data_IF_593204261267
#
_entry.id   IF_593204261267
#
_cell.length_a   1.000
_cell.length_b   1.000
_cell.length_c   1.000
_cell.angle_alpha   90.00
_cell.angle_beta   90.00
_cell.angle_gamma   90.00
#
_symmetry.space_group_name_H-M   'P 1'
#
loop_
_entity.id
_entity.type
_entity.pdbx_description
1 polymer ?
#
# COMPACT_ATOMS: atom_id res chain seq x y z
N UNK A 1 14.12 15.88 -7.53
CA UNK A 1 14.13 17.42 -7.82
C UNK A 1 13.65 17.62 -9.89
N UNK A 2 14.65 17.33 -10.46
CA UNK A 2 14.29 17.85 -11.80
C UNK A 2 12.60 17.62 -12.47
N UNK A 3 12.33 16.40 -11.88
CA UNK A 3 10.82 15.67 -12.35
C UNK A 3 9.89 16.82 -12.28
N UNK A 4 10.31 17.10 -10.87
CA UNK A 4 9.26 18.27 -10.34
C UNK A 4 9.09 19.42 -10.75
N UNK A 5 10.05 19.95 -10.74
CA UNK A 5 10.31 21.26 -11.83
C UNK A 5 9.52 21.30 -13.06
N UNK A 6 9.55 19.97 -14.01
CA UNK A 6 8.87 19.80 -15.13
C UNK A 6 7.40 19.56 -14.79
N UNK A 7 7.43 19.36 -14.06
CA UNK A 7 5.95 18.59 -13.93
C UNK A 7 4.76 20.07 -13.58
N UNK A 8 5.27 20.59 -12.76
CA UNK A 8 4.54 21.86 -11.79
C UNK A 8 4.17 21.45 -10.57
N UNK A 9 2.58 22.04 -10.41
CA UNK A 9 1.77 21.31 -9.19
C UNK A 9 1.63 20.09 -9.45
N UNK A 10 1.95 19.46 -8.01
CA UNK A 10 1.36 18.27 -7.56
C UNK A 10 0.14 18.05 -6.47
N UNK A 11 -1.12 17.31 -7.18
CA UNK A 11 -1.89 17.48 -6.27
C UNK A 11 -2.37 15.78 -5.64
N UNK A 12 -2.11 15.42 -6.48
CA UNK A 12 -1.83 13.58 -5.61
C UNK A 12 -0.73 12.84 -5.77
N UNK A 13 -0.67 12.47 -4.51
CA UNK A 13 0.68 11.52 -4.59
C UNK A 13 0.35 10.57 -3.96
N UNK A 14 0.04 9.30 -5.66
CA UNK A 14 -0.37 7.68 -5.02
C UNK A 14 1.28 7.15 -5.10
N UNK A 15 1.43 6.40 -3.76
CA UNK A 15 2.50 5.57 -3.84
C UNK A 15 2.32 4.05 -3.70
N UNK A 16 2.22 3.80 -4.50
CA UNK A 16 1.81 2.39 -5.21
C UNK A 16 3.30 1.22 -5.00
N UNK A 17 4.23 1.62 -5.71
CA UNK A 17 5.55 0.81 -5.51
C UNK A 17 5.32 0.05 -4.39
N UNK A 18 6.37 -1.18 -4.54
CA UNK A 18 6.25 -2.19 -3.30
C UNK A 18 6.92 -3.51 -3.95
N UNK A 19 7.15 -4.26 -2.97
CA UNK A 19 7.93 -5.57 -2.80
C UNK A 19 7.18 -6.27 -1.79
N UNK A 20 7.02 -7.72 -2.26
CA UNK A 20 6.45 -8.68 -1.54
C UNK A 20 7.94 -9.98 -0.90
N UNK A 21 8.18 -9.82 0.33
CA UNK A 21 8.79 -10.86 1.36
C UNK A 21 8.27 -12.13 1.07
N UNK A 22 8.74 -13.04 1.56
CA UNK A 22 8.03 -14.45 1.61
C UNK A 22 9.42 -15.24 2.74
N UNK A 23 8.56 -15.46 3.76
CA UNK A 23 9.85 -15.97 5.25
C UNK A 23 9.03 -15.66 6.30
N UNK A 24 9.47 -16.51 6.83
CA UNK A 24 9.27 -16.26 8.83
C UNK A 24 10.18 -15.76 9.34
N UNK A 25 10.59 -15.23 10.46
CA UNK A 25 11.20 -13.94 11.38
C UNK A 25 13.04 -15.02 11.20
N UNK A 26 12.62 -16.21 11.45
CA UNK A 26 14.16 -17.23 11.15
C UNK A 26 14.66 -16.99 10.00
N UNK A 27 13.50 -16.89 8.77
CA UNK A 27 14.37 -16.58 7.03
C UNK A 27 14.87 -15.27 6.52
N UNK A 28 14.48 -14.74 7.60
CA UNK A 28 14.23 -13.15 6.92
C UNK A 28 15.84 -13.26 7.12
N UNK A 29 16.48 -12.43 6.22
CA UNK A 29 17.59 -11.79 5.93
C UNK A 29 18.14 -10.18 6.45
N UNK A 30 19.23 -9.53 6.83
CA UNK A 30 19.09 -8.54 7.22
C UNK A 30 18.88 -7.43 5.60
N UNK A 31 19.52 -7.96 4.49
CA UNK A 31 19.25 -7.62 3.29
C UNK A 31 17.71 -7.63 2.37
N UNK A 32 17.10 -8.58 3.07
CA UNK A 32 16.03 -8.94 3.16
C UNK A 32 14.68 -7.67 3.64
N UNK A 33 15.43 -7.57 4.92
CA UNK A 33 14.58 -6.84 5.96
C UNK A 33 15.15 -5.06 5.37
N UNK A 34 16.01 -4.79 4.72
CA UNK A 34 16.53 -3.83 4.27
C UNK A 34 16.10 -3.23 2.60
N UNK A 35 16.27 -4.23 2.37
CA UNK A 35 15.44 -4.16 0.86
C UNK A 35 13.43 -3.92 1.02
N UNK A 36 13.07 -4.56 1.78
CA UNK A 36 11.53 -4.52 2.04
C UNK A 36 11.43 -2.92 2.91
N UNK A 37 12.23 -2.30 3.81
CA UNK A 37 11.99 -1.36 4.27
C UNK A 37 12.47 0.13 3.43
N UNK A 38 13.56 -0.57 2.39
CA UNK A 38 13.83 0.68 1.34
C UNK A 38 13.03 1.01 0.17
N UNK A 39 12.63 0.18 0.08
CA UNK A 39 11.28 0.00 -1.29
C UNK A 39 10.16 0.27 -0.40
N UNK A 40 9.42 -0.67 0.36
CA UNK A 40 8.01 -0.18 1.01
C UNK A 40 7.48 1.07 2.14
N UNK A 41 8.64 1.53 2.38
CA UNK A 41 8.21 2.22 3.55
C UNK A 41 9.35 3.87 3.27
N UNK A 42 10.83 3.37 3.04
CA UNK A 42 11.76 4.58 3.24
C UNK A 42 11.25 5.44 1.39
N UNK A 43 11.03 4.60 0.43
CA UNK A 43 10.45 5.16 -1.04
C UNK A 43 9.27 6.43 -0.92
N UNK A 44 8.30 5.83 0.20
CA UNK A 44 7.38 6.93 0.31
C UNK A 44 7.69 8.10 1.11
N UNK A 45 8.51 7.26 2.07
CA UNK A 45 9.50 9.21 3.08
C UNK A 45 9.73 9.90 2.22
N UNK A 46 10.26 9.55 1.36
CA UNK A 46 11.45 10.73 0.60
C UNK A 46 10.49 11.10 -0.59
N UNK A 47 9.58 10.42 -1.19
CA UNK A 47 9.03 11.31 -2.07
C UNK A 47 7.75 12.19 -0.80
N UNK A 48 6.97 12.12 -0.20
CA UNK A 48 6.53 12.44 0.66
C UNK A 48 7.02 13.80 1.20
N UNK A 49 8.17 13.55 1.51
CA UNK A 49 8.96 14.70 1.94
C UNK A 49 9.51 15.81 1.25
N UNK A 50 9.71 15.20 -0.02
CA UNK A 50 10.03 16.62 -1.00
C UNK A 50 8.21 17.25 -1.52
N UNK A 51 7.47 16.31 -1.66
CA UNK A 51 6.24 16.85 -2.24
C UNK A 51 4.80 17.65 -1.36
N UNK A 52 5.30 17.49 -0.36
CA UNK A 52 4.40 17.72 1.12
C UNK A 52 4.33 20.03 1.11
N UNK A 53 5.99 20.40 0.85
CA UNK A 53 5.78 21.21 1.14
C UNK A 53 4.96 22.02 -0.17
N UNK A 54 4.96 21.35 -1.27
CA UNK A 54 4.73 22.45 -2.31
C UNK A 54 3.18 22.08 -2.58
N UNK A 55 2.53 20.88 -1.97
CA UNK A 55 1.23 20.35 -1.70
C UNK A 55 0.58 22.13 -0.79
N UNK A 56 1.49 22.09 0.26
CA UNK A 56 1.22 23.11 1.11
C UNK A 56 1.06 24.29 0.42
N UNK A 57 2.02 24.85 0.06
CA UNK A 57 2.15 25.64 -1.02
C UNK A 57 1.34 26.90 -2.02
N UNK A 58 0.37 24.95 -2.21
CA UNK A 58 -0.26 25.33 -3.50
C UNK A 58 -2.07 25.23 -2.72
N UNK A 59 -1.95 24.80 -1.50
CA UNK A 59 -3.42 25.07 -0.60
C UNK A 59 -3.72 23.79 -0.56
N UNK A 60 -2.96 22.84 -0.35
CA UNK A 60 -3.00 21.56 0.20
C UNK A 60 -3.16 20.60 -1.13
N UNK A 61 -3.56 19.19 -0.55
CA UNK A 61 -2.77 18.06 -1.63
C UNK A 61 -3.86 16.50 -1.24
N UNK A 62 -3.35 15.42 -2.01
CA UNK A 62 -3.84 13.84 -1.40
C UNK A 62 -2.83 13.13 -1.09
N UNK A 63 -2.38 12.18 -0.67
CA UNK A 63 -1.56 11.50 -0.37
C UNK A 63 -2.58 10.01 -0.23
N UNK A 64 -1.89 9.21 -1.05
CA UNK A 64 -2.45 7.78 -0.80
C UNK A 64 -1.13 6.79 -0.84
N UNK A 65 -1.21 5.73 -0.10
CA UNK A 65 0.07 5.48 0.65
C UNK A 65 -0.90 3.32 0.05
N UNK A 66 0.08 2.68 -0.78
CA UNK A 66 -0.55 1.26 -0.68
C UNK A 66 0.23 0.41 0.13
N UNK A 67 -0.42 0.14 1.52
CA UNK A 67 -0.62 -0.69 2.80
C UNK A 67 -0.50 -2.05 1.63
N UNK A 68 -1.27 -2.85 2.82
CA UNK A 68 -1.80 -4.48 2.31
C UNK A 68 -2.50 -4.70 3.63
N UNK A 69 -3.55 -5.79 3.64
CA UNK A 69 -4.21 -6.16 4.95
C UNK A 69 -2.76 -7.21 5.66
N UNK A 70 -1.78 -7.45 5.37
CA UNK A 70 -1.07 -8.15 5.79
C UNK A 70 0.05 -7.14 6.72
N UNK A 71 -0.69 -6.53 7.59
CA UNK A 71 -0.05 -5.50 8.15
C UNK A 71 -0.58 -5.56 9.44
N UNK A 72 -0.36 -4.13 10.25
CA UNK A 72 -1.29 -3.84 11.64
C UNK A 72 -2.77 -4.41 11.50
N UNK A 73 -3.09 -4.55 10.29
CA UNK A 73 -4.82 -5.29 10.11
C UNK A 73 -4.93 -6.54 10.06
N UNK A 74 -3.91 -8.07 9.65
CA UNK A 74 -4.32 -9.11 9.99
C UNK A 74 -2.40 -9.33 9.84
N UNK A 75 -2.36 -10.27 10.87
CA UNK A 75 -0.77 -11.13 10.55
C UNK A 75 -1.57 -12.66 9.63
N UNK A 76 -0.32 -12.12 8.62
CA UNK A 76 -0.73 -13.14 7.56
C UNK A 76 0.64 -14.29 7.59
N UNK A 77 0.70 -15.68 7.56
CA UNK A 77 2.09 -16.64 7.69
C UNK A 77 3.04 -16.17 6.63
N UNK A 78 4.12 -16.40 7.24
CA UNK A 78 5.56 -16.29 5.56
C UNK A 78 4.93 -14.96 5.04
N UNK A 79 4.65 -14.01 6.18
CA UNK A 79 4.91 -12.41 5.22
C UNK A 79 5.81 -11.59 6.89
N UNK A 80 6.46 -12.19 7.55
CA UNK A 80 7.53 -11.47 8.64
C UNK A 80 7.67 -10.13 8.07
N UNK A 81 8.61 -10.36 7.60
CA UNK A 81 9.96 -8.59 6.99
C UNK A 81 7.79 -7.68 6.17
N UNK A 82 7.43 -8.38 5.34
CA UNK A 82 6.66 -7.86 4.68
C UNK A 82 5.55 -6.71 5.20
N UNK A 83 5.24 -7.59 6.05
CA UNK A 83 3.75 -7.02 7.32
C UNK A 83 4.51 -6.25 7.93
N UNK A 84 5.28 -6.01 8.32
CA UNK A 84 5.74 -5.58 9.28
C UNK A 84 6.27 -4.11 8.76
N UNK A 85 6.74 -3.90 7.24
CA UNK A 85 7.28 -2.80 6.40
C UNK A 85 5.60 -2.18 6.29
N UNK A 86 4.55 -3.01 5.86
CA UNK A 86 3.30 -2.33 5.70
C UNK A 86 2.96 -2.10 6.78
N UNK A 87 2.96 -2.48 7.75
CA UNK A 87 2.53 -1.77 9.29
C UNK A 87 2.84 -0.37 9.00
N UNK A 88 4.38 0.22 9.08
CA UNK A 88 4.97 1.23 9.35
C UNK A 88 4.35 2.03 8.22
N UNK A 89 3.60 1.72 6.71
CA UNK A 89 2.83 2.34 6.02
C UNK A 89 1.87 2.84 6.34
N UNK A 90 0.87 2.06 7.13
CA UNK A 90 -0.18 2.68 8.03
C UNK A 90 0.16 3.53 8.94
N UNK A 91 1.59 3.80 9.76
CA UNK A 91 2.14 4.21 11.11
C UNK A 91 2.53 6.13 10.08
N UNK A 92 3.07 5.44 8.83
CA UNK A 92 3.56 6.49 7.82
C UNK A 92 2.12 7.48 7.35
N UNK A 93 1.40 7.02 7.27
CA UNK A 93 0.11 7.55 6.68
C UNK A 93 -0.65 8.49 7.94
N UNK A 94 -0.99 7.89 9.13
CA UNK A 94 -1.51 8.47 10.24
C UNK A 94 -0.49 9.63 10.57
N UNK A 95 0.52 9.73 10.30
CA UNK A 95 1.57 10.92 11.34
C UNK A 95 1.46 11.64 9.91
N UNK A 96 1.27 11.55 8.64
CA UNK A 96 1.39 12.71 7.77
C UNK A 96 0.33 13.43 7.90
N UNK A 97 -1.19 12.79 7.88
CA UNK A 97 -2.57 13.42 8.33
C UNK A 97 -2.94 14.14 9.40
N UNK A 98 -1.93 13.69 10.60
CA UNK A 98 -1.87 14.37 11.98
C UNK A 98 -1.31 15.58 11.86
N UNK A 99 -0.28 15.44 11.42
CA UNK A 99 0.56 16.65 11.10
C UNK A 99 0.42 17.81 10.50
N UNK A 100 -0.14 17.55 8.59
CA UNK A 100 -0.92 18.27 7.68
C UNK A 100 -2.20 18.36 7.93
N UNK A 101 -3.21 17.83 8.29
CA UNK A 101 -4.50 18.25 7.81
C UNK A 101 -4.69 19.17 7.70
N UNK A 102 -4.38 20.81 9.22
CA UNK A 102 -4.28 21.97 8.73
C UNK A 102 -4.13 22.53 8.00
N UNK A 103 -3.05 22.12 7.40
CA UNK A 103 -2.16 22.27 6.02
C UNK A 103 -2.84 22.00 4.91
N UNK A 104 -4.43 21.73 4.72
CA UNK A 104 -5.13 21.11 4.08
C UNK A 104 -4.48 19.66 3.26
N UNK A 105 -3.62 19.09 3.72
CA UNK A 105 -3.08 17.47 3.02
C UNK A 105 -4.01 16.67 3.97
N UNK A 106 -4.75 15.82 3.14
CA UNK A 106 -5.15 14.55 3.41
C UNK A 106 -4.49 13.09 3.03
N UNK A 107 -4.60 12.45 3.69
CA UNK A 107 -3.17 11.03 3.37
C UNK A 107 -4.46 9.87 4.10
N UNK A 108 -4.29 8.63 3.39
CA UNK A 108 -4.98 8.08 3.27
C UNK A 108 -4.24 6.77 3.11
N UNK A 109 -3.99 5.27 3.63
CA UNK A 109 -3.87 4.09 3.38
C UNK A 109 -4.76 2.85 2.56
N UNK A 110 -4.38 2.19 1.71
CA UNK A 110 -5.41 0.91 0.93
C UNK A 110 -4.86 0.02 1.59
N UNK A 111 -5.56 -1.23 1.84
CA UNK A 111 -5.22 -2.24 2.37
C UNK A 111 -5.91 -3.30 1.22
N UNK A 112 -4.92 -3.58 0.49
CA UNK A 112 -5.81 -4.75 -0.35
C UNK A 112 -5.49 -6.31 0.10
N UNK A 113 -6.28 -6.88 -0.18
CA UNK A 113 -6.04 -8.41 0.11
C UNK A 113 -5.69 -8.85 -0.99
N UNK A 114 -5.88 -10.36 -1.68
CA UNK A 114 -5.10 -10.66 -2.68
C UNK A 114 -5.83 -10.20 -3.90
N UNK A 115 -5.01 -9.88 -4.69
CA UNK A 115 -5.21 -9.12 -6.16
C UNK A 115 -4.63 -10.06 -7.46
N UNK A 116 -5.34 -9.70 -8.41
CA UNK A 116 -4.54 -10.40 -9.72
C UNK A 116 -4.01 -8.99 -9.83
N UNK A 117 -2.07 -10.07 -10.05
CA UNK A 117 -1.31 -8.76 -10.84
C UNK A 117 -0.03 -10.05 -11.40
N UNK A 118 0.61 -9.56 -12.27
CA UNK A 118 1.69 -10.43 -12.75
C UNK A 118 2.95 -10.37 -11.47
N UNK A 119 3.03 -9.92 -10.48
CA UNK A 119 3.71 -10.26 -9.48
C UNK A 119 3.31 -11.18 -8.62
N UNK A 120 1.72 -11.40 -8.64
CA UNK A 120 1.13 -12.88 -8.41
C UNK A 120 0.75 -14.04 -8.60
N UNK A 121 1.63 -13.82 -9.72
CA UNK A 121 0.80 -14.69 -10.61
C UNK A 121 2.70 -15.86 -10.59
N UNK A 122 3.60 -14.56 -10.79
CA UNK A 122 4.95 -15.24 -10.70
C UNK A 122 5.61 -15.72 -9.21
N UNK A 123 4.47 -15.16 -8.44
CA UNK A 123 5.30 -16.41 -6.63
C UNK A 123 3.96 -17.21 -6.87
N UNK A 124 2.76 -17.42 -7.39
CA UNK A 124 1.99 -18.92 -7.82
C UNK A 124 2.96 -19.53 -8.49
N UNK A 125 3.78 -19.51 -9.38
CA UNK A 125 4.54 -20.34 -10.36
C UNK A 125 6.06 -20.44 -9.20
N UNK A 126 6.29 -19.67 -8.70
CA UNK A 126 7.72 -19.61 -7.47
C UNK A 126 7.11 -20.44 -6.44
N UNK A 127 6.06 -20.71 -5.90
CA UNK A 127 5.36 -22.04 -4.87
C UNK A 127 5.52 -23.04 -5.70
N UNK A 128 5.74 -23.44 -6.98
CA UNK A 128 5.92 -25.13 -7.74
C UNK A 128 4.45 -25.63 -6.97
N UNK A 129 4.78 -26.94 -7.86
CA UNK A 129 3.17 -27.68 -7.50
C UNK A 129 2.18 -27.39 -9.03
N UNK A 130 0.61 -28.21 -8.57
CA UNK A 130 -0.22 -27.66 -9.26
C UNK A 130 -0.42 -26.34 -9.36
N UNK A 131 -0.45 -25.53 -10.22
CA UNK A 131 -0.84 -24.10 -10.63
C UNK A 131 -2.28 -23.70 -9.78
N UNK A 132 -3.12 -24.94 -10.39
CA UNK A 132 -4.39 -24.57 -10.09
C UNK A 132 -5.10 -24.89 -8.64
N UNK A 133 -4.09 -25.95 -8.02
CA UNK A 133 -4.22 -25.81 -6.47
C UNK A 133 -3.90 -24.55 -5.40
N UNK A 134 -3.05 -24.09 -6.12
CA UNK A 134 -1.85 -22.61 -5.60
C UNK A 134 -3.02 -21.95 -5.64
N UNK A 135 -3.45 -21.51 -6.94
CA UNK A 135 -4.15 -20.72 -7.35
C UNK A 135 -5.96 -20.69 -6.17
N UNK A 136 -6.12 -21.80 -5.85
CA UNK A 136 -7.70 -21.59 -5.24
C UNK A 136 -7.20 -21.74 -3.63
N UNK A 137 -5.58 -21.94 -2.85
CA UNK A 137 -5.68 -21.65 -2.21
C UNK A 137 -4.92 -20.26 -2.06
N UNK A 138 -5.10 -19.44 -2.82
CA UNK A 138 -4.96 -17.96 -2.78
C UNK A 138 -6.38 -17.06 -2.46
N UNK A 139 -7.70 -18.29 -3.84
CA UNK A 139 -9.04 -17.11 -3.78
C UNK A 139 -9.55 -17.61 -2.24
N UNK A 140 -9.31 -19.09 -1.66
CA UNK A 140 -9.87 -19.35 -0.41
C UNK A 140 -9.15 -18.70 0.96
N UNK A 141 -8.31 -17.76 0.80
CA UNK A 141 -8.69 -16.27 1.31
C UNK A 141 -9.33 -15.30 1.62
N UNK A 142 -10.15 -15.23 0.72
CA UNK A 142 -11.21 -14.51 0.70
C UNK A 142 -12.62 -15.11 0.38
N UNK A 143 -13.38 -14.50 1.52
CA UNK A 143 -14.86 -15.15 1.44
C UNK A 143 -16.02 -14.70 0.27
N UNK A 144 -15.27 -13.80 -0.68
CA UNK A 144 -15.70 -13.87 -1.27
C UNK A 144 -15.88 -14.81 -2.56
N UNK A 145 -14.62 -15.99 -2.33
CA UNK A 145 -14.68 -16.29 -3.24
C UNK A 145 -13.86 -15.94 -4.64
N UNK A 146 -13.10 -15.21 -4.67
CA UNK A 146 -12.62 -14.60 -5.92
C UNK A 146 -11.00 -13.74 -5.57
N UNK A 147 -10.45 -13.51 -6.58
CA UNK A 147 -9.40 -12.35 -5.84
C UNK A 147 -9.48 -10.84 -6.57
N UNK A 148 -9.38 -10.52 -6.22
CA UNK A 148 -9.77 -9.03 -6.47
C UNK A 148 -8.84 -8.27 -7.54
N UNK A 149 -9.36 -7.40 -8.73
CA UNK A 149 -8.79 -6.50 -9.56
C UNK A 149 -7.95 -5.87 -9.14
N UNK A 150 -7.23 -5.30 -10.14
CA UNK A 150 -6.72 -4.25 -9.92
C UNK A 150 -7.63 -2.99 -10.10
N UNK A 151 -8.69 -2.87 -11.45
CA UNK A 151 -9.39 -2.09 -11.23
C UNK A 151 -10.60 -1.82 -9.78
N UNK A 152 -10.69 -2.76 -9.62
CA UNK A 152 -11.20 -2.45 -8.06
C UNK A 152 -10.63 -1.56 -7.04
N UNK A 153 -9.00 -1.87 -7.11
CA UNK A 153 -8.67 -0.84 -6.18
C UNK A 153 -8.20 0.28 -6.48
N UNK A 154 -8.04 0.62 -8.15
CA UNK A 154 -8.29 2.09 -8.81
C UNK A 154 -9.27 2.70 -8.28
N UNK A 155 -10.50 1.76 -8.35
CA UNK A 155 -11.89 2.68 -7.90
C UNK A 155 -11.22 3.39 -6.12
N UNK A 156 -11.28 2.66 -5.61
CA UNK A 156 -11.16 3.54 -4.02
C UNK A 156 -10.19 4.88 -4.45
N UNK A 157 -9.27 4.33 -4.95
CA UNK A 157 -8.02 5.52 -5.20
C UNK A 157 -8.06 6.59 -5.66
N UNK A 158 -9.08 6.40 -6.91
CA UNK A 158 -9.93 7.46 -7.72
C UNK A 158 -10.50 8.44 -6.70
N UNK A 159 -11.08 7.73 -5.59
CA UNK A 159 -12.95 8.18 -4.91
C UNK A 159 -11.44 8.96 -3.75
N UNK A 160 -10.70 8.46 -3.37
CA UNK A 160 -9.54 9.35 -2.30
C UNK A 160 -8.68 10.28 -2.85
N UNK A 161 -8.54 10.35 -3.88
CA UNK A 161 -7.76 11.35 -4.47
C UNK A 161 -9.25 12.42 -5.01
N UNK A 162 -10.25 12.43 -5.52
CA UNK A 162 -11.36 13.12 -5.39
C UNK A 162 -11.85 14.19 -4.25
N UNK A 163 -12.09 14.95 -4.77
CA UNK A 163 -13.32 15.96 -3.38
C UNK A 163 -14.48 15.17 -3.08
N UNK A 164 -14.49 14.18 -3.59
CA UNK A 164 -15.73 13.10 -2.60
C UNK A 164 -15.31 12.94 -1.45
N UNK A 165 -14.18 12.53 -1.15
CA UNK A 165 -13.34 12.20 0.33
C UNK A 165 -12.60 13.37 1.07
N UNK A 166 -13.60 14.85 1.03
CA UNK A 166 -12.71 16.07 1.34
C UNK A 166 -12.80 15.82 2.97
N UNK A 167 -13.54 14.86 3.68
CA UNK A 167 -14.12 14.30 5.04
C UNK A 167 -12.88 13.24 5.54
N UNK A 168 -12.35 12.85 5.05
CA UNK A 168 -11.59 11.60 4.48
C UNK A 168 -9.70 11.37 4.84
N UNK A 169 -9.21 11.62 5.78
CA UNK A 169 -7.92 11.61 6.19
C UNK A 169 -7.69 10.52 7.65
N UNK A 170 -6.26 10.26 7.42
CA UNK A 170 -5.85 9.39 8.55
C UNK A 170 -6.26 8.10 8.53
N UNK A 171 -7.27 7.71 7.71
CA UNK A 171 -7.85 6.59 7.23
C UNK A 171 -7.15 5.13 7.01
N UNK A 172 -7.73 3.80 6.92
CA UNK A 172 -7.15 2.98 6.41
C UNK A 172 -8.69 2.01 5.86
N UNK A 173 -8.15 1.85 4.60
CA UNK A 173 -9.04 1.41 3.72
C UNK A 173 -8.75 -0.70 3.39
N UNK A 174 -9.23 -1.39 3.90
CA UNK A 174 -9.47 -2.81 3.68
C UNK A 174 -10.28 -2.88 2.15
N UNK A 175 -9.65 -3.57 1.60
CA UNK A 175 -10.38 -3.70 0.47
C UNK A 175 -9.72 -5.22 0.17
N UNK A 176 -10.45 -6.40 0.88
CA UNK A 176 -9.77 -7.60 0.37
C UNK A 176 -10.71 -9.01 0.44
N UNK A 177 -12.24 -8.40 -0.38
CA UNK A 177 -13.01 -9.57 -0.24
C UNK A 177 -13.19 -10.46 1.35
N UNK A 178 -13.29 -9.63 1.90
CA UNK A 178 -13.83 -10.57 3.52
C UNK A 178 -12.48 -10.89 4.17
N UNK A 179 -11.43 -10.73 3.68
CA UNK A 179 -10.12 -11.47 4.14
C UNK A 179 -10.03 -11.02 5.96
N UNK A 180 -10.18 -10.11 6.35
CA UNK A 180 -9.79 -9.63 7.66
C UNK A 180 -11.52 -8.99 8.57
N UNK A 181 -12.38 -10.10 8.31
CA UNK A 181 -13.80 -10.44 8.92
C UNK A 181 -13.66 -11.94 9.43
#
# INVERSE_FOLDING_TARGET
EKLIEEIGTIDVLFNCAGFVHSGTILECTEDDWDMAFEINVRSMYRLSKIIIPRMVSNGGGVIINMASVASSVKGIPNRFVYGTSKAAVIGLTKAIAADFVSQGIRCNAICPGTVETPSLNERMVAQGGDLEQVRSAFVARQPMGRIGTPKEIANLAVYLASDESSYTTGAVFAIDGGMTI
#
